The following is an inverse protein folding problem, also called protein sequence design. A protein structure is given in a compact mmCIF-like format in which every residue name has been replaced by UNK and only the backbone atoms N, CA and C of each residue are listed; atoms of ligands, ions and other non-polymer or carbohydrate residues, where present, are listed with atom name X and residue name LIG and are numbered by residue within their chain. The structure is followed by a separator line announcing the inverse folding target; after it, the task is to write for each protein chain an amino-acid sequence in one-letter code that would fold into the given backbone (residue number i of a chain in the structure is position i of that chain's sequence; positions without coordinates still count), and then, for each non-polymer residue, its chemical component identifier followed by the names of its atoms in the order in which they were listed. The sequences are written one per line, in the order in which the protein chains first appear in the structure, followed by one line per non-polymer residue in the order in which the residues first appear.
data_IF_028535930972
#
_entry.id   IF_028535930972
#
_cell.length_a   1.000
_cell.length_b   1.000
_cell.length_c   1.000
_cell.angle_alpha   90.00
_cell.angle_beta   90.00
_cell.angle_gamma   90.00
#
_symmetry.space_group_name_H-M   'P 1'
#
loop_
_entity.id
_entity.type
_entity.pdbx_description
1 polymer ?
#
# COMPACT_ATOMS: atom_id res chain seq x y z
N UNK A 1 19.97 9.96 -2.20
CA UNK A 1 18.68 9.46 -1.02
C UNK A 1 18.58 10.83 -0.62
N UNK A 2 16.75 10.82 -0.64
CA UNK A 2 16.11 11.79 -0.15
C UNK A 2 15.94 11.52 1.23
N UNK A 3 16.28 12.08 2.21
CA UNK A 3 15.97 11.75 3.58
C UNK A 3 14.29 12.44 3.82
N UNK A 4 13.62 11.49 4.47
CA UNK A 4 11.93 11.85 4.61
C UNK A 4 12.10 12.33 6.18
N UNK A 5 11.95 13.30 6.88
CA UNK A 5 12.12 13.54 7.81
C UNK A 5 10.78 13.03 9.19
N UNK A 6 10.93 12.55 10.10
CA UNK A 6 10.12 12.17 11.12
C UNK A 6 9.33 12.93 11.70
N UNK A 7 7.98 13.18 10.97
CA UNK A 7 6.79 13.78 11.30
C UNK A 7 5.95 13.52 10.41
N UNK A 8 5.12 13.00 10.96
CA UNK A 8 3.13 12.24 10.55
C UNK A 8 2.92 12.75 9.16
N UNK A 9 4.14 12.90 8.26
CA UNK A 9 3.52 13.52 6.60
C UNK A 9 3.51 12.65 6.02
N UNK A 10 1.86 12.99 5.30
CA UNK A 10 1.90 12.38 3.92
C UNK A 10 2.58 11.92 3.02
N UNK A 11 3.35 10.79 2.76
CA UNK A 11 3.98 10.52 1.54
C UNK A 11 3.40 10.70 -0.10
N UNK A 12 4.54 11.37 -0.70
CA UNK A 12 4.27 11.76 -1.77
C UNK A 12 4.61 10.79 -2.58
N UNK A 13 3.59 9.85 -3.51
CA UNK A 13 4.30 8.92 -4.23
C UNK A 13 4.51 9.06 -5.83
N UNK A 14 5.90 8.93 -6.37
CA UNK A 14 5.82 9.31 -8.14
C UNK A 14 4.81 8.93 -8.55
N UNK A 15 3.95 9.53 -9.73
CA UNK A 15 2.94 8.95 -10.99
C UNK A 15 3.49 8.16 -11.57
N UNK A 16 2.58 7.14 -12.18
CA UNK A 16 3.09 6.13 -13.29
C UNK A 16 4.08 5.01 -12.58
N UNK A 17 3.72 4.82 -11.39
CA UNK A 17 4.85 4.28 -10.80
C UNK A 17 4.06 2.96 -9.64
N UNK A 18 4.93 1.89 -9.22
CA UNK A 18 4.83 0.88 -8.50
C UNK A 18 5.89 1.11 -7.32
N UNK A 19 5.16 0.55 -6.63
CA UNK A 19 5.67 0.52 -4.66
C UNK A 19 5.04 -1.04 -4.15
N UNK A 20 5.82 -1.51 -3.37
CA UNK A 20 5.79 -2.42 -2.69
C UNK A 20 6.00 -1.69 -1.27
N UNK A 21 5.03 -1.94 -0.62
CA UNK A 21 4.53 -0.84 1.15
C UNK A 21 4.53 -2.28 2.27
N UNK A 22 5.07 -1.99 3.62
CA UNK A 22 5.36 -3.08 4.50
C UNK A 22 4.60 -2.29 6.09
N UNK A 23 4.00 -3.23 6.35
CA UNK A 23 3.12 -2.74 7.74
C UNK A 23 3.29 -3.81 8.61
N UNK A 24 3.80 -3.20 9.84
CA UNK A 24 3.63 -4.30 10.98
C UNK A 24 2.14 -3.79 11.66
N UNK A 25 0.79 -5.00 11.96
CA UNK A 25 0.00 -5.17 12.58
C UNK A 25 0.42 -5.34 14.09
N UNK A 26 -1.00 -4.44 14.81
CA UNK A 26 -0.05 -4.34 16.12
C UNK A 26 -0.63 -5.68 16.81
N UNK A 27 -0.88 -6.80 16.04
CA UNK A 27 -1.47 -7.82 16.65
C UNK A 27 -0.14 -8.58 16.90
N UNK A 28 0.80 -8.28 16.34
CA UNK A 28 2.17 -8.96 16.16
C UNK A 28 2.43 -9.85 14.85
N UNK A 29 2.03 -9.47 13.70
CA UNK A 29 1.12 -9.95 12.76
C UNK A 29 2.23 -8.60 11.93
N UNK A 30 2.94 -9.53 10.08
CA UNK A 30 3.36 -8.38 9.41
C UNK A 30 2.12 -8.35 8.25
N UNK A 31 2.00 -6.93 7.16
CA UNK A 31 1.14 -7.01 6.10
C UNK A 31 1.91 -6.32 5.09
N UNK A 32 1.56 -6.77 3.54
CA UNK A 32 2.15 -6.00 2.74
C UNK A 32 1.28 -5.55 1.61
N UNK A 33 1.56 -4.64 1.06
CA UNK A 33 0.57 -4.10 -0.15
C UNK A 33 1.28 -3.70 -1.43
N UNK A 34 0.64 -3.91 -2.42
CA UNK A 34 0.78 -3.34 -3.67
C UNK A 34 0.85 -1.80 -3.89
N UNK A 35 1.09 -0.71 -4.17
CA UNK A 35 0.59 0.33 -4.35
C UNK A 35 1.29 0.79 -5.84
N UNK A 36 0.12 1.11 -7.14
CA UNK A 36 -0.04 1.40 -8.17
C UNK A 36 -0.38 2.69 -8.00
N UNK A 37 0.04 3.69 -8.74
CA UNK A 37 0.27 5.78 -9.24
C UNK A 37 -0.29 5.24 -10.18
N UNK A 38 -1.29 6.07 -10.45
CA UNK A 38 -1.68 6.75 -12.04
C UNK A 38 -1.05 7.80 -12.70
N UNK A 39 -1.15 8.53 -13.41
CA UNK A 39 -0.16 9.69 -14.13
C UNK A 39 -0.61 10.71 -13.58
N UNK A 40 -1.90 10.94 -12.80
CA UNK A 40 -2.11 12.19 -11.75
C UNK A 40 -1.88 11.59 -10.20
N UNK A 41 -1.05 10.88 -10.04
CA UNK A 41 -0.72 10.38 -8.53
C UNK A 41 -2.05 9.91 -7.91
N UNK A 42 -2.95 9.49 -8.46
CA UNK A 42 -4.35 8.53 -7.49
C UNK A 42 -3.18 7.08 -7.38
N UNK A 43 -2.99 7.21 -5.72
CA UNK A 43 -2.74 5.54 -5.43
C UNK A 43 -3.76 4.36 -5.49
N UNK A 44 -3.38 3.25 -5.88
CA UNK A 44 -4.60 2.37 -5.37
C UNK A 44 -3.59 1.00 -4.79
N UNK A 45 -3.94 1.11 -3.84
CA UNK A 45 -3.34 -0.29 -3.17
C UNK A 45 -4.28 -1.30 -3.67
N UNK A 46 -3.59 -2.31 -3.20
CA UNK A 46 -3.41 -4.39 -3.76
C UNK A 46 -2.78 -4.83 -2.88
N UNK A 47 -3.87 -5.30 -2.10
CA UNK A 47 -3.46 -6.07 -0.79
C UNK A 47 -4.53 -7.82 -0.38
N UNK A 48 -4.00 -8.35 -0.30
CA UNK A 48 -4.38 -9.62 0.68
C UNK A 48 -5.73 -9.23 1.94
N UNK A 49 -6.83 -9.58 1.99
CA UNK A 49 -7.43 -9.09 3.04
C UNK A 49 -7.88 -10.81 4.06
N UNK A 50 -8.17 -10.24 4.91
CA UNK A 50 -8.62 -11.71 5.75
C UNK A 50 -10.11 -11.07 6.12
N UNK A 51 -10.49 -12.67 5.21
CA UNK A 51 -12.49 -12.17 5.10
C UNK A 51 -12.90 -12.88 6.46
N UNK A 52 -12.87 -13.79 7.42
CA UNK A 52 -13.08 -14.31 8.28
C UNK A 52 -12.98 -15.51 8.35
N UNK A 53 -13.10 -16.78 9.45
CA UNK A 53 -13.28 -17.58 8.98
C UNK A 53 -14.95 -18.17 9.20
N UNK A 54 -15.63 -17.84 8.18
CA UNK A 54 -16.95 -18.53 7.33
C UNK A 54 -16.63 -19.40 6.94
N UNK A 55 -17.46 -20.72 7.71
CA UNK A 55 -17.11 -22.46 7.41
C UNK A 55 -18.00 -22.52 5.63
N UNK A 56 -16.77 -22.80 4.89
CA UNK A 56 -17.12 -22.74 3.43
C UNK A 56 -16.90 -21.40 2.62
N UNK A 57 -16.68 -20.50 2.87
CA UNK A 57 -15.78 -19.34 2.11
C UNK A 57 -13.72 -19.13 2.28
N UNK A 58 -13.09 -19.02 1.60
CA UNK A 58 -12.46 -18.97 1.23
C UNK A 58 -11.51 -17.73 2.42
N UNK A 59 -10.66 -18.14 3.13
CA UNK A 59 -10.12 -17.43 4.00
C UNK A 59 -9.53 -16.25 3.94
N UNK A 60 -8.73 -16.25 2.52
CA UNK A 60 -8.17 -14.83 2.57
C UNK A 60 -9.21 -14.23 1.28
N UNK A 61 -8.75 -12.85 0.44
CA UNK A 61 -9.22 -12.22 -0.38
C UNK A 61 -8.29 -11.15 -0.67
N UNK A 62 -8.64 -10.76 -1.73
CA UNK A 62 -7.65 -9.62 -2.19
C UNK A 62 -8.70 -8.06 -2.49
N UNK A 63 -8.07 -7.14 -1.77
CA UNK A 63 -8.78 -6.10 -2.27
C UNK A 63 -8.32 -5.15 -2.22
N UNK A 64 -8.87 -4.15 -3.59
CA UNK A 64 -7.96 -3.52 -4.13
C UNK A 64 -9.31 -1.97 -4.02
N UNK A 65 -8.69 -0.97 -3.80
CA UNK A 65 -9.38 0.06 -3.60
C UNK A 65 -8.36 1.63 -3.57
N UNK A 66 -8.72 2.84 -4.06
CA UNK A 66 -8.02 4.14 -4.05
C UNK A 66 -7.51 4.33 -2.74
N UNK A 67 -6.23 5.13 -2.36
CA UNK A 67 -5.75 4.95 -0.98
C UNK A 67 -5.85 7.02 -1.36
N UNK A 68 -6.77 7.79 -0.61
CA UNK A 68 -6.74 9.43 -0.53
C UNK A 68 -5.09 9.54 -0.44
N UNK A 69 -4.77 9.32 0.96
CA UNK A 69 -3.59 9.38 0.98
C UNK A 69 -2.30 8.44 1.76
N UNK A 70 -1.01 8.41 1.72
CA UNK A 70 -0.16 7.20 1.90
C UNK A 70 0.62 7.98 3.55
N UNK A 71 0.57 7.40 4.14
CA UNK A 71 1.43 7.85 5.42
C UNK A 71 2.06 7.18 5.93
N UNK A 72 3.25 7.10 6.93
CA UNK A 72 4.16 6.37 7.64
C UNK A 72 3.39 5.64 8.74
N UNK A 73 2.20 6.68 9.28
CA UNK A 73 1.17 6.23 10.52
C UNK A 73 0.10 5.98 9.65
N UNK A 74 -1.29 4.74 9.76
CA UNK A 74 -1.60 4.85 9.10
C UNK A 74 -2.93 5.19 10.47
N UNK A 75 -4.23 5.56 10.08
CA UNK A 75 -5.44 5.37 11.01
C UNK A 75 -6.21 4.48 11.58
N UNK A 76 -5.92 3.19 11.03
CA UNK A 76 -5.97 2.24 11.24
C UNK A 76 -4.46 1.73 12.56
N UNK A 77 -4.29 1.80 13.01
CA UNK A 77 -3.00 1.73 14.14
C UNK A 77 -1.91 0.88 13.78
N UNK A 78 -1.93 0.59 12.40
CA UNK A 78 -0.62 0.16 11.63
C UNK A 78 0.58 1.32 11.47
N UNK A 79 2.19 0.58 12.02
CA UNK A 79 2.75 1.69 11.22
C UNK A 79 3.31 1.25 10.20
N UNK A 80 3.57 1.64 8.79
CA UNK A 80 4.34 1.55 7.87
C UNK A 80 5.63 1.86 7.86
N UNK A 81 6.58 0.38 7.97
CA UNK A 81 8.15 0.59 8.05
C UNK A 81 9.13 0.88 6.95
N UNK A 82 8.01 0.65 5.32
CA UNK A 82 9.45 1.08 3.91
C UNK A 82 8.22 0.95 3.18
N UNK A 83 8.29 1.23 1.94
CA UNK A 83 8.44 2.10 0.62
C UNK A 83 9.05 1.46 -0.18
N UNK A 84 8.82 0.91 -1.11
CA UNK A 84 10.01 0.45 -1.94
C UNK A 84 9.69 0.40 -3.53
N UNK A 85 10.28 1.15 -4.20
CA UNK A 85 9.64 1.66 -5.51
C UNK A 85 9.79 0.81 -6.24
N UNK A 86 9.61 0.05 -7.09
CA UNK A 86 9.66 -0.84 -8.06
C UNK A 86 10.13 -0.04 -9.38
N UNK A 87 11.95 -0.41 -10.01
CA UNK A 87 11.86 -0.08 -11.21
C UNK A 87 11.76 -0.95 -12.29
N UNK A 88 11.15 -0.58 -13.62
CA UNK A 88 11.61 -1.56 -14.65
C UNK A 88 10.37 -1.57 -14.73
N UNK A 89 8.59 -1.02 -13.93
CA UNK A 89 7.78 -0.99 -13.94
C UNK A 89 7.30 0.01 -15.06
N UNK A 90 6.82 -0.79 -16.06
CA UNK A 90 6.02 -0.08 -17.35
C UNK A 90 4.26 -0.19 -16.52
N UNK A 91 3.74 0.89 -16.75
CA UNK A 91 2.21 1.05 -16.60
C UNK A 91 1.45 0.65 -17.65
N UNK A 92 0.85 -0.02 -18.10
CA UNK A 92 0.17 -0.59 -18.96
C UNK A 92 -1.07 0.75 -19.64
N UNK A 93 -0.47 1.04 -20.48
CA UNK A 93 -1.59 2.01 -21.39
C UNK A 93 -2.78 1.47 -21.25
N UNK A 94 -4.35 2.25 -20.53
CA UNK A 94 -5.44 1.62 -21.00
C UNK A 94 -5.86 1.93 -22.11
N UNK A 95 -6.40 1.16 -22.63
CA UNK A 95 -6.84 1.62 -24.16
C UNK A 95 -8.39 1.90 -23.83
#
# INVERSE_FOLDING_TARGET
MSHFAAGGGAIVLAPSSFYVSTSQLLTGGFHWCALITDVNGTVTRYHWSHRGAVRGEKAEGVDIHPLQNVHTLTTDNNAVFGFWRIDGFTPRAVR
#
